data_IF_667463827698
#
_entry.id   IF_667463827698
#
_cell.length_a   1.000
_cell.length_b   1.000
_cell.length_c   1.000
_cell.angle_alpha   90.00
_cell.angle_beta   90.00
_cell.angle_gamma   90.00
#
_symmetry.space_group_name_H-M   'P 1'
#
loop_
_entity.id
_entity.type
_entity.pdbx_description
1 polymer ?
#
# COMPACT_ATOMS: atom_id res chain seq x y z
N UNK A 1 30.76 7.90 -5.59
CA UNK A 1 31.38 9.03 -4.94
C UNK A 1 30.51 10.48 -6.05
N UNK A 2 30.55 10.15 -6.94
CA UNK A 2 30.05 10.91 -8.51
C UNK A 2 28.57 11.39 -8.46
N UNK A 3 27.79 10.43 -8.06
CA UNK A 3 26.07 10.49 -8.18
C UNK A 3 25.77 11.15 -7.03
N UNK A 4 26.37 11.54 -5.52
CA UNK A 4 25.66 12.50 -4.62
C UNK A 4 26.00 13.87 -4.93
N UNK A 5 26.05 14.16 -6.41
CA UNK A 5 26.29 15.63 -6.69
C UNK A 5 24.64 16.09 -7.82
N UNK A 6 24.25 15.31 -8.30
CA UNK A 6 23.12 15.64 -9.18
C UNK A 6 21.64 15.65 -8.60
N UNK A 7 21.87 14.86 -7.16
CA UNK A 7 20.53 14.94 -6.40
C UNK A 7 20.51 16.18 -6.07
N UNK A 8 21.47 16.81 -5.43
CA UNK A 8 21.46 18.49 -4.81
C UNK A 8 21.05 19.63 -5.67
N UNK A 9 21.33 19.18 -7.22
CA UNK A 9 20.63 20.15 -8.32
C UNK A 9 19.65 20.29 -8.39
N UNK A 10 18.54 19.24 -8.03
CA UNK A 10 17.06 19.26 -8.56
C UNK A 10 16.26 20.53 -7.53
N UNK A 11 17.08 20.92 -6.40
CA UNK A 11 15.68 21.52 -5.53
C UNK A 11 16.20 22.80 -5.85
N UNK A 12 16.99 23.02 -6.05
CA UNK A 12 17.77 24.62 -6.35
C UNK A 12 17.39 25.43 -7.73
N UNK A 13 16.55 24.85 -8.56
CA UNK A 13 16.15 25.59 -9.93
C UNK A 13 14.49 26.13 -9.84
N UNK A 14 13.71 26.91 -8.59
CA UNK A 14 13.19 27.55 -8.29
C UNK A 14 13.33 29.20 -7.60
N UNK A 15 14.52 29.26 -7.48
CA UNK A 15 14.59 30.24 -6.66
C UNK A 15 15.88 31.49 -7.52
N UNK A 16 15.65 32.17 -8.41
CA UNK A 16 16.25 32.59 -8.72
C UNK A 16 15.47 34.00 -9.25
N UNK A 17 15.60 35.64 -8.48
CA UNK A 17 15.77 36.88 -9.22
C UNK A 17 16.24 37.34 -8.00
N UNK A 18 16.89 38.68 -8.32
CA UNK A 18 17.91 39.49 -7.86
C UNK A 18 18.60 39.48 -6.46
N UNK A 19 19.70 39.72 -6.82
CA UNK A 19 20.54 40.61 -5.47
C UNK A 19 22.10 40.47 -4.87
N UNK A 20 23.03 40.30 -5.85
CA UNK A 20 24.28 40.88 -5.24
C UNK A 20 24.96 40.64 -3.22
N UNK A 21 25.84 40.13 -2.94
CA UNK A 21 26.69 40.26 -1.68
C UNK A 21 27.36 39.06 -1.26
N UNK A 22 28.73 39.26 -1.76
CA UNK A 22 29.72 38.11 -1.55
C UNK A 22 30.70 38.40 -0.41
N UNK A 23 29.68 38.70 0.91
CA UNK A 23 30.80 38.29 2.31
C UNK A 23 29.54 37.72 3.14
N UNK A 24 29.71 36.02 3.69
CA UNK A 24 29.42 35.52 4.80
C UNK A 24 29.01 34.06 4.46
N UNK A 25 30.51 33.87 4.42
CA UNK A 25 30.81 31.93 3.78
C UNK A 25 31.13 30.94 5.06
N UNK A 26 30.90 31.00 6.36
CA UNK A 26 31.41 30.93 7.83
C UNK A 26 30.01 30.76 8.62
N UNK A 27 29.12 31.37 8.34
CA UNK A 27 27.77 31.82 9.49
C UNK A 27 26.70 30.72 8.94
N UNK A 28 26.70 30.77 7.58
CA UNK A 28 25.52 30.13 6.46
C UNK A 28 25.84 28.26 7.28
N UNK A 29 26.61 28.02 7.18
CA UNK A 29 26.11 26.28 7.41
C UNK A 29 25.56 26.06 8.78
N UNK A 30 26.38 26.81 9.68
CA UNK A 30 25.48 26.84 11.08
C UNK A 30 24.22 26.96 11.52
N UNK A 31 23.55 28.15 11.05
CA UNK A 31 22.46 28.33 10.55
C UNK A 31 21.27 27.57 9.73
N UNK A 32 21.54 27.07 8.81
CA UNK A 32 21.49 26.04 8.13
C UNK A 32 21.12 24.24 8.96
N UNK A 33 22.02 24.22 9.81
CA UNK A 33 21.79 23.13 10.66
C UNK A 33 20.57 23.35 11.41
N UNK A 34 20.91 24.64 12.21
CA UNK A 34 19.83 25.10 13.11
C UNK A 34 18.54 25.18 12.92
N UNK A 35 18.58 25.99 11.61
CA UNK A 35 17.32 26.08 10.63
C UNK A 35 16.34 24.74 10.26
N UNK A 36 17.28 23.44 9.88
CA UNK A 36 16.77 22.52 9.70
C UNK A 36 16.24 21.53 10.44
N UNK A 37 17.14 21.90 11.85
CA UNK A 37 17.06 21.63 13.00
C UNK A 37 15.50 21.61 13.54
N UNK A 38 15.39 22.96 13.69
CA UNK A 38 13.63 23.12 14.01
C UNK A 38 12.78 22.83 12.40
N UNK A 39 12.92 22.39 11.82
CA UNK A 39 11.90 21.65 11.21
C UNK A 39 11.69 20.30 11.22
N UNK A 40 12.92 20.04 11.04
CA UNK A 40 12.83 17.44 11.10
C UNK A 40 13.93 17.54 12.22
N UNK A 41 13.23 16.62 13.01
CA UNK A 41 13.59 15.43 14.15
C UNK A 41 14.00 14.20 13.65
N UNK A 42 15.12 13.73 14.23
CA UNK A 42 15.10 12.38 14.25
C UNK A 42 14.23 11.52 14.59
N UNK A 43 13.83 10.35 13.65
CA UNK A 43 12.54 9.80 14.02
C UNK A 43 13.33 8.79 14.98
N UNK A 44 12.70 7.69 15.84
CA UNK A 44 12.91 6.85 16.16
C UNK A 44 11.50 6.16 17.00
N UNK A 45 10.85 5.20 16.81
CA UNK A 45 9.72 4.93 17.37
C UNK A 45 9.86 4.78 18.60
N UNK A 46 9.18 5.74 19.89
CA UNK A 46 8.70 6.09 20.96
C UNK A 46 8.36 5.07 21.83
N UNK A 47 7.55 4.01 21.09
CA UNK A 47 6.98 2.90 22.18
C UNK A 47 7.57 1.77 21.69
N UNK A 48 8.10 1.70 20.64
CA UNK A 48 8.07 0.25 20.31
C UNK A 48 9.38 0.10 20.72
N UNK A 49 10.10 -1.25 21.28
CA UNK A 49 11.29 -1.55 21.01
C UNK A 49 12.28 -2.72 21.30
N UNK A 50 10.86 -3.40 20.33
CA UNK A 50 11.73 -4.57 19.60
C UNK A 50 12.48 -4.31 17.98
N UNK A 51 13.74 -4.61 17.66
CA UNK A 51 14.42 -4.33 16.76
C UNK A 51 15.67 -3.61 16.99
N UNK A 52 16.39 -3.54 15.79
CA UNK A 52 17.68 -3.03 15.85
C UNK A 52 17.17 -1.27 15.26
N UNK A 53 18.30 -0.51 15.76
CA UNK A 53 18.03 1.05 15.08
C UNK A 53 18.23 1.33 13.55
N UNK A 54 17.29 1.68 12.67
CA UNK A 54 17.38 1.97 11.02
C UNK A 54 18.74 2.36 10.72
N UNK A 55 19.55 1.89 10.05
CA UNK A 55 20.69 1.62 9.42
C UNK A 55 21.07 3.03 9.10
N UNK A 56 19.94 3.91 8.44
CA UNK A 56 20.19 5.00 8.37
C UNK A 56 19.34 6.00 8.38
N UNK A 57 19.55 7.06 8.94
CA UNK A 57 18.60 8.12 9.90
C UNK A 57 17.30 8.61 9.54
N UNK A 58 16.90 8.16 9.61
CA UNK A 58 14.99 8.43 9.78
C UNK A 58 14.86 9.70 10.53
N UNK A 59 14.09 10.56 9.69
CA UNK A 59 13.45 11.82 9.76
C UNK A 59 11.89 12.38 9.93
N UNK A 60 11.51 13.29 10.73
CA UNK A 60 10.43 13.34 10.64
C UNK A 60 10.24 14.72 10.82
N UNK A 61 8.97 15.72 10.18
CA UNK A 61 8.75 17.51 10.95
C UNK A 61 8.44 16.90 11.96
N UNK A 62 9.40 18.04 13.00
CA UNK A 62 9.49 18.28 14.67
C UNK A 62 7.75 18.79 15.06
N UNK A 63 6.62 19.10 13.82
CA UNK A 63 5.49 19.39 14.15
C UNK A 63 4.92 17.86 14.62
N UNK A 64 5.50 16.64 14.07
CA UNK A 64 4.82 15.20 13.98
C UNK A 64 5.56 14.56 15.14
N UNK A 65 6.55 15.10 15.36
CA UNK A 65 7.37 14.31 16.58
C UNK A 65 6.57 15.00 17.44
N UNK A 66 5.86 16.08 18.21
CA UNK A 66 5.05 16.53 18.97
C UNK A 66 3.95 15.41 19.41
N UNK A 67 3.51 14.76 18.60
CA UNK A 67 2.19 13.61 18.75
C UNK A 67 2.79 12.40 18.85
N UNK A 68 2.60 11.64 20.11
CA UNK A 68 3.19 10.41 20.45
C UNK A 68 2.06 9.36 20.07
N UNK A 69 2.38 8.27 19.38
CA UNK A 69 1.67 7.62 18.95
C UNK A 69 0.65 6.76 19.55
N UNK A 70 -0.31 6.08 19.51
CA UNK A 70 -0.92 5.03 20.56
C UNK A 70 -0.08 4.04 21.19
N UNK A 71 0.01 3.27 22.24
CA UNK A 71 0.22 2.47 22.56
C UNK A 71 0.11 0.92 21.59
N UNK A 72 1.54 0.49 21.50
CA UNK A 72 1.66 -0.42 20.59
C UNK A 72 1.34 -2.35 21.37
N UNK A 73 -0.46 -2.54 20.97
CA UNK A 73 -0.68 -3.39 21.57
C UNK A 73 -0.79 -5.16 21.27
N UNK A 74 -0.26 -4.86 19.60
CA UNK A 74 0.06 -5.86 18.82
C UNK A 74 0.93 -6.67 18.73
N UNK A 75 0.95 -8.37 19.41
CA UNK A 75 2.53 -8.78 19.25
C UNK A 75 2.18 -9.55 17.42
N UNK A 76 3.79 -9.13 17.37
CA UNK A 76 3.84 -9.71 15.41
C UNK A 76 4.89 -11.41 15.48
N UNK A 77 4.52 -11.67 14.84
CA UNK A 77 5.23 -12.80 14.76
C UNK A 77 6.77 -12.65 14.09
N UNK A 78 7.31 -11.78 13.92
CA UNK A 78 8.24 -11.47 12.99
C UNK A 78 9.54 -11.48 14.19
N UNK A 79 9.42 -12.40 15.13
CA UNK A 79 10.63 -12.32 15.69
C UNK A 79 12.15 -12.75 15.54
N UNK A 80 11.99 -13.61 14.42
CA UNK A 80 13.17 -14.29 13.39
C UNK A 80 13.86 -12.80 12.71
N UNK A 81 13.15 -12.23 12.60
CA UNK A 81 13.56 -11.13 11.77
C UNK A 81 14.21 -10.52 12.38
N UNK A 82 13.94 -9.97 13.80
CA UNK A 82 13.88 -9.01 14.85
C UNK A 82 15.93 -10.06 15.60
N UNK A 83 15.80 -10.90 15.63
CA UNK A 83 17.08 -11.76 15.89
C UNK A 83 18.34 -11.58 14.87
N UNK A 84 17.91 -12.01 13.83
CA UNK A 84 18.32 -12.04 12.70
C UNK A 84 18.51 -10.51 12.12
N UNK A 85 18.09 -8.88 12.95
CA UNK A 85 18.68 -7.97 12.22
C UNK A 85 18.22 -7.08 10.68
N UNK A 86 16.98 -8.33 10.44
CA UNK A 86 16.47 -8.13 8.72
C UNK A 86 15.34 -6.94 8.52
N UNK A 87 15.27 -6.65 9.97
CA UNK A 87 14.08 -5.10 9.79
C UNK A 87 14.37 -4.63 11.00
N UNK A 88 14.39 -3.40 10.96
CA UNK A 88 14.65 -2.62 11.80
C UNK A 88 13.85 -2.43 12.69
N UNK A 89 13.71 -1.30 13.88
CA UNK A 89 12.84 -0.97 14.67
C UNK A 89 11.45 -0.41 14.06
N UNK A 90 11.95 1.20 13.57
CA UNK A 90 10.62 1.69 12.81
C UNK A 90 10.24 0.71 11.28
N UNK A 91 10.84 -0.37 10.93
CA UNK A 91 10.07 -0.80 9.94
C UNK A 91 9.02 -1.97 10.62
N UNK A 92 9.85 -2.60 11.83
CA UNK A 92 8.68 -3.36 12.93
C UNK A 92 7.47 -2.48 13.54
N UNK A 93 7.64 -1.44 13.76
CA UNK A 93 6.60 -0.25 14.41
C UNK A 93 5.47 0.04 13.16
N UNK A 94 5.75 -0.05 12.07
CA UNK A 94 5.08 0.18 10.80
C UNK A 94 3.87 -1.06 10.49
N UNK A 95 4.73 -2.73 10.55
CA UNK A 95 3.95 -3.82 10.80
C UNK A 95 2.75 -3.44 12.31
N UNK A 96 3.38 -3.16 13.00
CA UNK A 96 2.52 -3.59 14.57
C UNK A 96 1.48 -2.05 14.53
N UNK A 97 1.66 -1.23 14.05
CA UNK A 97 0.63 -0.40 13.95
C UNK A 97 -0.31 -0.65 12.93
N UNK A 98 0.29 -1.62 11.39
CA UNK A 98 -0.74 -1.72 10.50
C UNK A 98 -2.03 -2.83 10.79
N UNK A 99 -1.37 -4.03 12.03
CA UNK A 99 -2.10 -5.17 11.91
C UNK A 99 -3.20 -4.55 12.99
N UNK A 100 -2.85 -3.36 14.10
CA UNK A 100 -3.48 -2.65 14.85
C UNK A 100 -4.75 -1.89 14.49
N UNK A 101 -4.57 -1.57 13.19
CA UNK A 101 -5.23 -0.70 12.20
C UNK A 101 -6.45 -2.12 11.71
N UNK A 102 -5.65 -2.92 10.30
CA UNK A 102 -6.55 -3.86 10.78
C UNK A 102 -7.53 -4.79 11.49
N UNK A 103 -7.27 -5.02 12.74
CA UNK A 103 -8.03 -5.20 13.71
C UNK A 103 -9.44 -4.42 13.86
N UNK A 104 -9.46 -3.17 13.65
CA UNK A 104 -10.60 -2.30 13.78
C UNK A 104 -11.88 -2.35 12.62
N UNK A 105 -12.96 -2.27 12.50
CA UNK A 105 -14.06 -2.00 11.76
C UNK A 105 -15.05 -0.53 11.36
N UNK A 106 -14.71 -0.13 10.43
CA UNK A 106 -15.22 1.10 10.13
C UNK A 106 -16.92 0.88 9.99
N UNK A 107 -17.55 2.22 10.49
CA UNK A 107 -18.83 2.53 10.25
C UNK A 107 -19.95 1.81 9.22
N UNK A 108 -19.05 2.02 7.95
CA UNK A 108 -19.42 0.95 7.33
C UNK A 108 -19.50 0.06 6.73
N UNK A 109 -18.63 -0.95 8.13
CA UNK A 109 -18.59 -2.33 8.38
C UNK A 109 -17.37 -2.81 7.84
N UNK A 110 -16.70 -1.83 6.92
CA UNK A 110 -15.49 -2.26 6.02
C UNK A 110 -14.49 -2.68 7.35
N UNK A 111 -13.39 -3.30 6.93
CA UNK A 111 -12.23 -3.46 7.74
C UNK A 111 -11.41 -1.87 7.50
N UNK A 112 -10.58 -1.45 8.79
CA UNK A 112 -10.01 -0.03 7.94
C UNK A 112 -8.35 -0.74 7.62
N UNK A 113 -7.74 0.16 6.61
CA UNK A 113 -6.45 0.17 6.01
C UNK A 113 -5.64 0.87 7.01
N UNK A 114 -4.56 1.06 6.44
CA UNK A 114 -3.23 1.47 6.89
C UNK A 114 -2.34 2.63 5.98
N UNK A 115 -1.77 3.25 5.96
CA UNK A 115 -1.18 3.70 5.38
C UNK A 115 0.09 4.41 5.84
N UNK A 116 1.18 3.90 4.81
CA UNK A 116 2.35 3.93 4.14
C UNK A 116 2.79 4.83 3.76
N UNK A 117 3.42 6.06 4.87
CA UNK A 117 3.56 7.10 4.29
C UNK A 117 5.35 7.14 3.86
N UNK A 118 5.80 6.31 4.31
CA UNK A 118 7.84 6.50 4.83
C UNK A 118 8.69 7.07 3.37
N UNK A 119 9.49 7.58 3.77
CA UNK A 119 10.12 7.88 2.65
C UNK A 119 10.87 7.59 1.73
N UNK A 120 11.13 7.83 1.02
CA UNK A 120 12.61 6.73 0.31
C UNK A 120 13.84 6.72 0.65
N UNK A 121 14.34 5.34 1.13
CA UNK A 121 15.54 5.11 2.00
C UNK A 121 14.93 4.26 3.64
N UNK A 122 14.09 4.44 3.99
CA UNK A 122 12.87 3.66 5.04
C UNK A 122 13.03 2.35 4.77
N UNK A 123 13.00 1.83 3.42
CA UNK A 123 12.90 0.84 3.11
C UNK A 123 11.10 -0.28 3.40
N UNK A 124 10.37 0.48 2.25
CA UNK A 124 9.10 0.60 2.48
C UNK A 124 8.51 -0.57 1.28
N UNK A 125 9.77 -1.33 0.47
CA UNK A 125 9.39 -2.80 0.24
C UNK A 125 9.45 -3.69 1.42
N UNK A 126 10.26 -3.93 1.98
CA UNK A 126 10.90 -4.50 3.35
C UNK A 126 9.96 -4.21 4.30
N UNK A 127 9.12 -3.50 4.44
CA UNK A 127 7.78 -3.33 5.16
C UNK A 127 6.61 -3.96 4.40
N UNK A 128 6.47 -3.47 2.93
CA UNK A 128 5.82 -4.74 2.57
C UNK A 128 6.09 -6.02 2.69
N UNK A 129 7.13 -6.36 2.51
CA UNK A 129 7.04 -7.96 2.56
C UNK A 129 7.12 -8.86 3.97
N UNK A 130 7.71 -7.63 5.18
CA UNK A 130 7.27 -8.17 6.65
C UNK A 130 5.43 -8.02 6.81
N UNK A 131 4.88 -7.23 6.26
CA UNK A 131 3.10 -7.52 6.72
C UNK A 131 2.90 -8.67 5.84
N UNK A 132 3.23 -9.03 4.51
CA UNK A 132 2.85 -10.43 3.83
C UNK A 132 3.52 -11.63 4.85
N UNK A 133 4.83 -11.24 5.17
CA UNK A 133 5.17 -12.64 6.17
C UNK A 133 4.47 -12.33 7.55
N UNK A 134 3.78 -11.87 8.07
CA UNK A 134 2.76 -11.25 9.29
C UNK A 134 1.62 -11.75 9.05
N UNK A 135 0.97 -11.37 7.82
CA UNK A 135 -0.80 -11.98 7.56
C UNK A 135 -0.10 -13.69 7.20
N UNK A 136 0.79 -13.92 6.50
CA UNK A 136 1.39 -15.36 6.64
C UNK A 136 1.21 -16.21 7.61
N UNK A 137 1.84 -15.65 8.38
CA UNK A 137 2.17 -16.38 9.83
C UNK A 137 0.36 -16.08 10.66
N UNK A 138 -0.11 -15.58 10.34
CA UNK A 138 -1.47 -15.34 10.70
C UNK A 138 -2.06 -16.69 10.00
N UNK A 139 -1.88 -17.26 9.02
CA UNK A 139 -2.98 -18.25 7.97
C UNK A 139 -3.48 -17.76 6.82
N UNK A 140 -2.76 -16.11 6.42
CA UNK A 140 -3.62 -15.09 5.29
C UNK A 140 -2.65 -16.29 4.36
N UNK A 141 -3.59 -16.54 3.20
CA UNK A 141 -2.90 -17.27 2.05
C UNK A 141 -3.53 -16.48 0.75
N UNK A 142 -3.68 -15.08 0.60
CA UNK A 142 -4.10 -14.82 -0.67
C UNK A 142 -3.75 -12.93 -0.48
N UNK A 143 -2.50 -12.91 -1.22
CA UNK A 143 -2.26 -11.06 -0.89
C UNK A 143 -2.23 -10.47 -2.76
N UNK A 144 -2.93 -9.59 -2.90
CA UNK A 144 -2.73 -8.54 -3.82
C UNK A 144 -1.62 -7.36 -3.59
N UNK A 145 -0.81 -7.57 -4.32
CA UNK A 145 0.20 -6.47 -4.65
C UNK A 145 -0.10 -5.82 -6.14
N UNK A 146 -0.54 -4.49 -5.65
CA UNK A 146 -0.82 -3.50 -6.79
C UNK A 146 0.56 -2.62 -7.13
N UNK A 147 1.04 -2.61 -8.11
CA UNK A 147 1.98 -1.57 -8.04
C UNK A 147 2.45 -1.04 -9.91
N UNK A 148 3.17 -0.32 -10.15
CA UNK A 148 3.08 0.59 -11.59
C UNK A 148 3.62 -0.05 -12.49
N UNK A 149 4.63 -1.16 -12.07
CA UNK A 149 5.17 -1.80 -13.12
C UNK A 149 5.52 -3.03 -13.00
N UNK A 150 5.57 -4.20 -13.95
CA UNK A 150 5.69 -5.34 -13.63
C UNK A 150 7.28 -6.00 -13.68
N UNK A 151 8.31 -5.24 -13.55
CA UNK A 151 9.35 -5.64 -13.29
C UNK A 151 9.50 -5.14 -11.50
N UNK A 152 8.89 -4.30 -10.80
CA UNK A 152 9.11 -4.20 -9.51
C UNK A 152 8.75 -5.29 -9.02
N UNK A 153 8.15 -6.44 -9.40
CA UNK A 153 8.11 -7.88 -9.26
C UNK A 153 9.40 -8.36 -8.14
N UNK A 154 10.87 -8.47 -8.97
CA UNK A 154 12.07 -8.75 -8.98
C UNK A 154 12.45 -8.14 -7.68
N UNK A 155 12.05 -6.83 -7.46
CA UNK A 155 11.97 -5.65 -6.18
C UNK A 155 11.03 -6.64 -5.04
N UNK A 156 10.02 -7.03 -5.09
CA UNK A 156 9.28 -7.30 -4.16
C UNK A 156 9.88 -9.17 -3.79
N UNK A 157 10.38 -9.74 -5.20
CA UNK A 157 10.34 -11.15 -4.49
C UNK A 157 11.76 -11.11 -3.50
N UNK A 158 12.72 -10.56 -3.91
CA UNK A 158 14.10 -9.77 -3.31
C UNK A 158 13.67 -9.25 -1.58
N UNK A 159 12.72 -8.59 -1.56
CA UNK A 159 12.52 -7.65 -0.57
C UNK A 159 11.83 -8.75 0.88
N UNK A 160 10.82 -9.74 0.05
CA UNK A 160 10.55 -11.03 0.75
C UNK A 160 11.49 -12.00 1.00
N UNK A 161 12.65 -11.86 0.12
CA UNK A 161 13.78 -12.73 0.81
C UNK A 161 14.42 -12.87 1.77
N UNK A 162 14.46 -10.93 1.59
CA UNK A 162 15.51 -10.24 2.54
C UNK A 162 15.00 -9.95 4.34
N UNK A 163 13.41 -10.86 4.34
CA UNK A 163 12.78 -10.81 5.71
C UNK A 163 12.38 -12.49 5.44
N UNK A 164 13.27 -12.77 4.80
CA UNK A 164 12.83 -14.33 5.54
C UNK A 164 11.61 -15.26 4.30
N UNK A 165 10.88 -14.59 3.70
CA UNK A 165 9.70 -14.77 3.73
C UNK A 165 10.14 -15.15 1.85
N UNK A 166 10.99 -15.38 1.35
CA UNK A 166 10.95 -16.08 -0.04
C UNK A 166 10.55 -17.28 -0.36
N UNK A 167 9.73 -18.31 0.56
CA UNK A 167 9.21 -19.47 0.32
C UNK A 167 7.48 -19.22 -0.01
N UNK A 168 7.10 -17.98 0.11
CA UNK A 168 5.85 -17.32 -0.43
C UNK A 168 6.26 -16.96 -2.12
N UNK A 169 5.18 -17.54 -2.57
CA UNK A 169 4.97 -17.52 -4.04
C UNK A 169 4.74 -16.13 -4.57
N UNK A 170 5.26 -15.54 -5.52
CA UNK A 170 4.74 -14.28 -6.33
C UNK A 170 4.80 -15.17 -7.55
N UNK A 171 3.47 -14.91 -8.50
CA UNK A 171 2.77 -14.45 -9.17
C UNK A 171 2.43 -13.96 -9.83
N UNK A 172 2.33 -13.18 -11.62
CA UNK A 172 2.88 -14.53 -12.89
C UNK A 172 4.53 -14.42 -12.43
N UNK A 173 5.29 -15.46 -12.66
CA UNK A 173 6.89 -15.06 -13.01
C UNK A 173 7.38 -15.35 -14.22
N UNK A 174 8.17 -14.45 -13.78
CA UNK A 174 8.92 -13.86 -15.54
C UNK A 174 7.87 -13.03 -16.38
N UNK A 175 7.52 -13.35 -17.91
CA UNK A 175 7.49 -13.25 -18.70
C UNK A 175 6.01 -13.53 -18.30
N UNK A 176 5.36 -14.60 -17.82
CA UNK A 176 4.10 -14.81 -18.01
C UNK A 176 3.00 -14.00 -17.45
N UNK A 177 1.60 -14.40 -18.26
CA UNK A 177 0.66 -13.31 -18.34
C UNK A 177 -0.15 -13.82 -16.86
N UNK A 178 -1.21 -13.13 -16.00
CA UNK A 178 -2.13 -13.85 -15.53
C UNK A 178 -3.18 -15.10 -16.13
N UNK A 179 -3.20 -15.58 -15.63
CA UNK A 179 -4.23 -16.49 -16.07
C UNK A 179 -5.76 -16.21 -17.01
N UNK A 180 -5.93 -16.37 -18.02
CA UNK A 180 -7.24 -15.83 -18.83
C UNK A 180 -8.22 -16.93 -17.95
N UNK A 181 -9.24 -16.04 -17.47
CA UNK A 181 -10.30 -16.97 -16.53
C UNK A 181 -10.46 -17.02 -14.82
N UNK A 182 -10.51 -17.89 -14.18
CA UNK A 182 -11.06 -18.46 -13.01
C UNK A 182 -9.28 -18.74 -12.49
N UNK A 183 -8.23 -17.40 -12.05
CA UNK A 183 -6.97 -18.26 -11.37
C UNK A 183 -6.80 -18.82 -10.36
N UNK A 184 -7.67 -19.54 -9.52
CA UNK A 184 -7.81 -20.18 -8.59
C UNK A 184 -7.32 -21.31 -9.06
N UNK A 185 -7.92 -22.07 -10.33
CA UNK A 185 -7.48 -22.93 -10.65
C UNK A 185 -5.90 -23.25 -10.81
N UNK A 186 -5.38 -22.29 -11.20
CA UNK A 186 -3.78 -22.29 -11.45
C UNK A 186 -2.75 -21.59 -10.29
N UNK A 187 -3.42 -20.83 -9.49
CA UNK A 187 -2.53 -20.35 -8.64
C UNK A 187 -3.63 -20.32 -7.25
N UNK A 188 -3.77 -21.66 -5.89
CA UNK A 188 -4.55 -21.50 -4.97
C UNK A 188 -3.85 -20.34 -3.82
N UNK A 189 -3.05 -20.12 -4.10
CA UNK A 189 -2.57 -19.05 -2.96
C UNK A 189 -1.24 -18.21 -3.30
N UNK A 190 -0.94 -17.26 -2.28
CA UNK A 190 0.80 -16.82 -2.75
C UNK A 190 0.28 -14.78 -2.91
N UNK A 191 1.14 -14.43 -3.24
CA UNK A 191 1.03 -13.02 -3.90
C UNK A 191 0.89 -13.04 -5.51
N UNK A 192 -0.44 -12.34 -5.69
CA UNK A 192 -0.20 -12.15 -7.07
C UNK A 192 0.33 -10.13 -7.09
N UNK A 193 1.41 -10.30 -7.60
CA UNK A 193 1.94 -9.25 -8.21
C UNK A 193 1.36 -8.35 -9.67
N UNK A 194 0.76 -7.69 -9.72
CA UNK A 194 0.43 -7.54 -10.86
C UNK A 194 -0.02 -5.35 -11.04
N UNK A 195 0.03 -5.02 -12.30
CA UNK A 195 0.08 -3.77 -12.27
C UNK A 195 -1.34 -2.74 -12.50
N UNK A 196 -1.79 -1.48 -12.09
CA UNK A 196 -2.99 -1.52 -11.64
C UNK A 196 -3.31 -1.16 -13.42
N UNK A 197 -2.58 -0.75 -14.46
CA UNK A 197 -2.90 -0.83 -15.67
C UNK A 197 -3.41 -2.56 -16.10
N UNK A 198 -3.17 -3.03 -15.75
CA UNK A 198 -3.58 -5.15 -15.72
C UNK A 198 -4.72 -4.87 -14.84
N UNK A 199 -5.33 -4.31 -14.24
CA UNK A 199 -6.54 -4.48 -13.38
C UNK A 199 -7.43 -4.02 -13.92
N UNK A 200 -7.10 -2.79 -14.62
CA UNK A 200 -8.24 -2.03 -15.60
C UNK A 200 -8.53 -2.33 -17.16
N UNK A 201 -7.55 -3.67 -17.72
CA UNK A 201 -7.39 -4.25 -18.73
C UNK A 201 -8.61 -4.13 -19.48
N UNK A 202 -10.03 -4.88 -18.72
CA UNK A 202 -10.98 -5.33 -19.34
C UNK A 202 -12.09 -4.44 -19.30
N UNK A 203 -12.15 -3.42 -18.57
CA UNK A 203 -13.00 -2.14 -18.16
C UNK A 203 -13.45 -1.62 -19.62
N UNK A 204 -11.88 -1.56 -20.69
CA UNK A 204 -11.99 -0.82 -21.50
C UNK A 204 -12.98 -1.52 -22.79
N UNK A 205 -13.50 -3.03 -22.39
CA UNK A 205 -14.10 -3.83 -23.79
C UNK A 205 -15.70 -3.50 -23.29
N UNK A 206 -15.96 -3.35 -22.01
CA UNK A 206 -17.17 -3.46 -21.59
C UNK A 206 -18.17 -2.99 -21.73
N UNK A 207 -17.78 -1.98 -22.88
CA UNK A 207 -19.13 -0.60 -23.25
C UNK A 207 -19.87 -1.52 -24.30
N UNK A 208 -19.65 -2.07 -25.16
CA UNK A 208 -20.22 -2.74 -26.59
C UNK A 208 -20.77 -4.12 -26.08
N UNK A 209 -20.78 -4.64 -25.09
CA UNK A 209 -21.71 -6.07 -25.32
C UNK A 209 -23.01 -6.03 -24.45
N UNK A 210 -24.41 -5.90 -24.70
CA UNK A 210 -25.34 -6.30 -23.51
C UNK A 210 -25.12 -7.75 -23.71
N UNK A 211 -24.84 -8.56 -22.48
CA UNK A 211 -24.64 -9.73 -22.47
C UNK A 211 -25.93 -10.30 -21.90
N UNK A 212 -26.59 -11.16 -23.29
CA UNK A 212 -27.74 -11.91 -23.02
C UNK A 212 -27.44 -12.95 -21.37
N UNK A 213 -28.65 -12.28 -21.13
CA UNK A 213 -28.82 -13.03 -19.59
C UNK A 213 -29.66 -14.51 -19.65
N UNK A 214 -28.52 -15.10 -20.01
CA UNK A 214 -28.71 -16.71 -19.57
C UNK A 214 -27.50 -17.32 -19.45
N UNK A 215 -27.23 -18.26 -18.43
CA UNK A 215 -26.77 -19.26 -17.58
C UNK A 215 -25.38 -18.84 -17.03
N UNK A 216 -25.40 -18.07 -15.86
CA UNK A 216 -24.27 -18.37 -14.38
C UNK A 216 -25.35 -19.68 -13.61
N UNK A 217 -24.43 -20.67 -13.61
CA UNK A 217 -25.26 -21.56 -12.34
C UNK A 217 -25.26 -21.34 -10.86
N UNK A 218 -26.27 -20.76 -10.39
CA UNK A 218 -26.20 -20.24 -8.91
C UNK A 218 -26.63 -21.22 -8.10
N UNK A 219 -26.10 -22.65 -8.37
CA UNK A 219 -26.15 -23.95 -7.88
C UNK A 219 -24.72 -24.42 -7.00
N UNK A 220 -25.18 -23.14 -5.50
CA UNK A 220 -24.89 -24.02 -4.35
C UNK A 220 -24.84 -22.76 -3.44
N UNK A 221 -25.46 -23.06 -2.34
CA UNK A 221 -25.92 -22.71 -1.56
C UNK A 221 -25.25 -22.08 -0.25
N UNK A 222 -24.16 -21.48 -0.74
CA UNK A 222 -23.07 -20.69 0.93
C UNK A 222 -24.14 -19.31 -0.05
N UNK A 223 -24.53 -18.73 1.88
CA UNK A 223 -24.59 -17.35 1.33
C UNK A 223 -23.33 -16.45 1.51
N UNK A 224 -23.15 -15.87 0.28
CA UNK A 224 -22.18 -15.71 -0.09
C UNK A 224 -22.30 -13.72 0.48
N UNK A 225 -21.43 -13.73 2.09
CA UNK A 225 -21.50 -12.29 2.59
C UNK A 225 -20.88 -10.77 2.16
N UNK A 226 -20.26 -11.64 0.67
CA UNK A 226 -19.42 -10.39 -0.08
C UNK A 226 -20.67 -9.45 -1.20
N UNK A 227 -20.45 -8.64 -0.92
CA UNK A 227 -21.36 -7.75 -1.82
C UNK A 227 -21.28 -7.96 -3.64
N UNK A 228 -22.69 -8.28 -4.24
CA UNK A 228 -22.04 -8.72 -5.52
C UNK A 228 -21.74 -7.75 -6.28
N UNK A 229 -20.23 -8.28 -7.19
CA UNK A 229 -20.10 -7.49 -8.16
C UNK A 229 -20.70 -7.02 -9.33
N UNK A 230 -21.67 -7.35 -9.46
CA UNK A 230 -22.87 -6.70 -10.84
C UNK A 230 -23.00 -5.28 -9.87
N UNK A 231 -23.58 -4.95 -8.83
CA UNK A 231 -23.81 -3.96 -8.37
C UNK A 231 -23.11 -2.56 -8.37
N UNK A 232 -21.79 -3.03 -8.16
CA UNK A 232 -20.22 -2.28 -8.15
C UNK A 232 -19.73 -2.02 -10.03
N UNK A 233 -20.72 -2.44 -10.87
CA UNK A 233 -20.12 -2.44 -12.26
C UNK A 233 -19.45 -3.37 -12.83
N UNK A 234 -18.97 -4.13 -11.99
CA UNK A 234 -18.05 -5.55 -12.42
C UNK A 234 -18.18 -6.67 -12.97
N UNK A 235 -18.31 -6.49 -13.78
CA UNK A 235 -18.87 -7.56 -15.33
C UNK A 235 -18.06 -9.22 -14.59
N UNK A 236 -18.92 -10.07 -15.14
CA UNK A 236 -18.08 -11.66 -14.82
C UNK A 236 -16.68 -11.41 -16.59
N UNK A 237 -16.60 -12.55 -16.19
CA UNK A 237 -15.12 -12.25 -17.17
C UNK A 237 -14.01 -11.23 -17.31
N UNK A 238 -14.50 -9.66 -16.58
CA UNK A 238 -13.74 -8.87 -16.39
C UNK A 238 -12.27 -9.44 -15.71
N UNK A 239 -11.13 -8.70 -15.75
CA UNK A 239 -9.64 -8.67 -15.21
C UNK A 239 -10.13 -8.60 -13.43
N UNK A 240 -10.83 -7.48 -13.47
CA UNK A 240 -11.20 -6.95 -11.90
C UNK A 240 -12.05 -8.33 -11.26
N UNK A 241 -13.07 -8.51 -11.81
CA UNK A 241 -13.83 -9.71 -11.51
C UNK A 241 -13.05 -10.93 -10.86
N UNK A 242 -12.46 -11.82 -11.88
CA UNK A 242 -11.35 -12.57 -11.59
C UNK A 242 -10.26 -11.94 -10.50
N UNK A 243 -9.74 -11.13 -10.04
CA UNK A 243 -8.88 -10.75 -8.85
C UNK A 243 -9.82 -10.57 -7.76
N UNK A 244 -11.16 -10.52 -7.99
CA UNK A 244 -11.87 -10.22 -6.76
C UNK A 244 -12.28 -11.82 -6.19
N UNK A 245 -13.24 -12.77 -7.33
CA UNK A 245 -12.87 -14.09 -7.41
C UNK A 245 -11.85 -14.86 -6.35
N UNK A 246 -10.84 -14.34 -7.06
CA UNK A 246 -9.44 -15.02 -5.93
C UNK A 246 -9.29 -14.84 -5.19
N UNK A 247 -8.87 -13.58 -4.61
CA UNK A 247 -9.25 -12.43 -3.25
C UNK A 247 -10.38 -13.08 -2.47
N UNK A 248 -11.68 -13.33 -2.65
CA UNK A 248 -12.40 -14.08 -1.85
C UNK A 248 -12.37 -15.23 -1.02
N UNK A 249 -11.25 -15.83 -1.36
CA UNK A 249 -11.16 -17.61 -1.16
C UNK A 249 -12.05 -18.40 -1.63
N UNK A 250 -11.74 -19.71 -1.12
CA UNK A 250 -13.09 -20.95 -1.01
C UNK A 250 -14.44 -20.16 -0.17
N UNK A 251 -14.07 -20.23 0.93
CA UNK A 251 -14.96 -19.58 1.78
C UNK A 251 -15.84 -18.20 1.81
N UNK A 252 -15.38 -17.49 0.58
CA UNK A 252 -15.99 -16.21 -0.26
C UNK A 252 -16.08 -15.27 1.03
N UNK A 253 -15.28 -15.28 1.96
CA UNK A 253 -15.35 -14.15 2.75
C UNK A 253 -14.09 -12.99 2.87
N UNK A 254 -13.47 -13.26 1.61
CA UNK A 254 -12.16 -11.85 0.71
C UNK A 254 -10.91 -11.60 2.81
N UNK A 255 -11.00 -12.32 3.23
CA UNK A 255 -10.09 -12.67 4.31
C UNK A 255 -9.00 -12.73 3.81
N UNK A 256 -8.03 -11.01 3.50
CA UNK A 256 -6.62 -10.95 2.37
C UNK A 256 -6.03 -10.48 2.63
N UNK A 257 -5.03 -9.99 2.20
CA UNK A 257 -4.22 -8.47 2.41
C UNK A 257 -4.10 -7.54 0.71
N UNK A 258 -4.53 -6.58 0.55
CA UNK A 258 -4.48 -6.13 -0.53
C UNK A 258 -3.66 -4.83 -0.18
N UNK A 259 -1.83 -5.08 -1.08
CA UNK A 259 -1.51 -3.57 -0.64
C UNK A 259 -1.47 -2.81 -2.50
N UNK A 260 -1.72 -1.64 -2.07
CA UNK A 260 -1.87 -0.42 -3.26
C UNK A 260 -0.41 0.20 -3.00
N UNK A 261 0.65 -0.59 -3.73
CA UNK A 261 1.83 0.31 -3.71
C UNK A 261 2.04 1.59 -5.03
N UNK A 262 2.49 2.73 -4.38
CA UNK A 262 2.71 3.61 -5.10
C UNK A 262 1.06 4.13 -5.76
N UNK A 263 0.06 4.25 -4.56
CA UNK A 263 -1.44 4.21 -4.35
C UNK A 263 -1.51 5.42 -4.99
N UNK A 264 -0.62 6.73 -4.99
CA UNK A 264 -1.13 8.17 -5.72
C UNK A 264 -1.45 7.96 -7.36
N UNK A 265 -1.15 6.58 -8.00
CA UNK A 265 -1.88 6.25 -9.11
C UNK A 265 -3.27 6.25 -9.29
N UNK A 266 -4.09 5.96 -7.72
CA UNK A 266 -5.40 5.97 -7.70
C UNK A 266 -6.11 7.10 -7.31
N UNK A 267 -5.44 8.60 -7.35
CA UNK A 267 -5.88 9.58 -6.98
C UNK A 267 -7.25 10.00 -7.30
N UNK A 268 -7.32 9.91 -8.91
CA UNK A 268 -8.84 10.50 -9.32
C UNK A 268 -9.74 9.45 -8.93
N UNK A 269 -10.31 9.08 -8.14
CA UNK A 269 -11.53 8.26 -7.92
C UNK A 269 -12.46 9.24 -7.78
N UNK A 270 -12.24 10.23 -7.32
CA UNK A 270 -13.02 11.91 -6.77
C UNK A 270 -12.62 12.82 -7.41
N UNK A 271 -12.70 13.08 -8.65
CA UNK A 271 -12.95 14.17 -9.93
C UNK A 271 -13.02 15.24 -9.64
N UNK A 272 -12.04 16.22 -9.50
CA UNK A 272 -12.85 17.64 -9.50
C UNK A 272 -13.44 18.43 -10.52
N UNK A 273 -13.24 18.33 -11.87
CA UNK A 273 -14.10 18.08 -13.01
C UNK A 273 -13.71 16.62 -13.87
N UNK A 274 -14.84 16.30 -14.38
CA UNK A 274 -14.35 15.39 -15.01
C UNK A 274 -15.27 14.04 -14.16
N UNK A 275 -14.94 12.74 -15.51
CA UNK A 275 -15.07 11.64 -14.92
C UNK A 275 -13.90 10.95 -14.11
N UNK A 276 -14.45 10.43 -13.18
CA UNK A 276 -13.51 9.16 -12.04
C UNK A 276 -12.36 8.46 -13.28
N UNK A 277 -11.06 8.23 -12.76
CA UNK A 277 -9.90 7.14 -13.49
C UNK A 277 -11.17 5.89 -13.42
N UNK A 278 -10.65 5.20 -14.53
CA UNK A 278 -10.68 3.84 -14.36
C UNK A 278 -10.17 2.82 -13.24
N UNK A 279 -9.04 3.58 -12.98
CA UNK A 279 -8.12 2.95 -12.30
C UNK A 279 -8.75 3.32 -10.71
N UNK A 280 -9.28 4.68 -10.39
CA UNK A 280 -9.72 4.89 -9.51
C UNK A 280 -11.25 4.10 -8.96
N UNK A 281 -11.86 3.98 -10.35
CA UNK A 281 -12.98 3.37 -9.93
C UNK A 281 -12.72 1.44 -9.58
N UNK A 282 -11.83 0.81 -10.19
CA UNK A 282 -11.49 -0.40 -10.21
C UNK A 282 -10.87 -0.45 -8.45
N UNK A 283 -10.29 0.70 -8.25
CA UNK A 283 -9.66 0.59 -6.77
C UNK A 283 -10.74 0.67 -5.88
N UNK A 284 -11.83 1.35 -5.98
CA UNK A 284 -13.17 1.50 -5.15
C UNK A 284 -13.68 0.38 -4.95
N UNK A 285 -14.11 -0.18 -6.36
CA UNK A 285 -14.71 -1.41 -6.52
C UNK A 285 -14.68 -2.76 -6.11
N UNK A 286 -13.10 -3.09 -6.11
CA UNK A 286 -12.12 -3.66 -5.33
C UNK A 286 -12.53 -3.89 -3.99
N UNK A 287 -12.18 -2.66 -3.55
CA UNK A 287 -11.96 -2.29 -1.99
C UNK A 287 -13.26 -2.83 -1.27
N UNK A 288 -14.74 -1.95 -1.86
CA UNK A 288 -16.06 -2.53 -1.62
C UNK A 288 -16.43 -3.98 -2.04
N UNK A 289 -16.47 -4.76 -2.94
CA UNK A 289 -16.42 -5.86 -3.13
C UNK A 289 -15.86 -6.69 -1.97
N UNK A 290 -14.82 -6.07 -1.26
CA UNK A 290 -14.02 -7.16 -0.37
C UNK A 290 -14.23 -6.31 1.48
N UNK A 291 -14.88 -6.26 1.94
CA UNK A 291 -15.10 -5.70 3.23
C UNK A 291 -14.14 -5.97 4.22
N UNK A 292 -13.71 -7.63 4.24
CA UNK A 292 -13.17 -7.73 4.95
C UNK A 292 -11.56 -8.15 4.42
N UNK A 293 -10.93 -7.26 3.63
CA UNK A 293 -9.75 -7.45 2.94
C UNK A 293 -8.80 -6.48 3.98
N UNK A 294 -7.58 -6.72 4.52
CA UNK A 294 -6.62 -5.75 5.07
C UNK A 294 -6.30 -4.80 3.61
N UNK A 295 -6.25 -3.38 3.81
CA UNK A 295 -6.24 -2.91 3.25
C UNK A 295 -4.77 -2.27 3.39
N UNK A 296 -3.81 -1.80 2.94
CA UNK A 296 -2.52 -0.92 2.76
C UNK A 296 -2.10 -0.42 1.81
N UNK A 297 -2.44 1.13 2.09
CA UNK A 297 -2.30 2.15 1.30
C UNK A 297 -0.51 2.47 0.95
N UNK A 298 0.52 2.32 -0.11
CA UNK A 298 1.64 2.92 0.30
C UNK A 298 2.23 3.40 -0.64
N UNK A 299 2.85 5.22 -0.64
CA UNK A 299 2.77 6.16 -1.02
C UNK A 299 4.25 6.86 -0.38
N UNK A 300 5.14 7.13 -1.12
CA UNK A 300 6.40 7.89 -0.37
C UNK A 300 6.13 9.92 -1.07
N UNK A 301 4.99 9.43 -1.56
CA UNK A 301 4.38 11.15 -1.77
C UNK A 301 3.42 11.36 -1.61
N UNK A 302 3.04 12.40 -0.69
CA UNK A 302 2.14 12.99 -0.62
C UNK A 302 0.75 13.52 -1.28
N UNK A 303 -0.17 13.24 -1.14
CA UNK A 303 -1.25 14.18 -2.31
C UNK A 303 -1.54 15.97 -2.23
N UNK A 304 -0.93 16.15 -3.33
CA UNK A 304 -1.03 17.70 -2.83
C UNK A 304 -2.78 18.21 -2.62
N UNK A 305 -3.72 17.47 -2.72
CA UNK A 305 -5.01 17.68 -2.42
C UNK A 305 -6.04 16.98 -1.79
N UNK A 306 -6.29 17.33 -0.91
CA UNK A 306 -7.71 16.43 0.23
C UNK A 306 -8.31 15.20 -1.34
N UNK A 307 -8.75 15.44 -1.78
CA UNK A 307 -9.60 15.14 -2.89
C UNK A 307 -8.79 13.85 -3.58
N UNK A 308 -7.37 14.09 -3.92
CA UNK A 308 -6.94 13.18 -4.71
C UNK A 308 -6.33 11.86 -3.27
N UNK A 309 -6.94 11.88 -2.40
CA UNK A 309 -6.61 10.74 -1.41
C UNK A 309 -8.24 9.90 -1.40
N UNK A 310 -9.42 10.70 -1.67
CA UNK A 310 -10.45 9.74 -1.62
C UNK A 310 -10.68 7.99 -1.89
N UNK A 311 -9.78 8.04 -2.75
CA UNK A 311 -9.45 6.68 -2.84
C UNK A 311 -8.94 5.32 -1.37
N UNK A 312 -8.85 6.72 -0.60
CA UNK A 312 -8.27 5.51 0.63
C UNK A 312 -8.98 5.77 2.23
N UNK A 313 -10.10 5.49 1.61
CA UNK A 313 -11.50 5.51 2.61
C UNK A 313 -11.22 5.15 3.58
N UNK A 314 -10.60 3.66 3.64
CA UNK A 314 -10.57 2.66 5.08
C UNK A 314 -9.48 3.45 5.64
N UNK A 315 -8.86 4.47 5.71
CA UNK A 315 -8.49 4.64 6.60
C UNK A 315 -8.99 5.22 7.72
N UNK A 316 -10.32 5.75 7.36
CA UNK A 316 -11.74 6.20 8.46
C UNK A 316 -11.40 7.44 9.17
N UNK A 317 -12.38 8.66 9.50
CA UNK A 317 -11.53 9.59 10.26
C UNK A 317 -10.36 8.82 11.30
N UNK A 318 -9.20 9.67 11.21
CA UNK A 318 -8.01 9.09 12.00
C UNK A 318 -8.30 9.33 13.43
N UNK A 319 -9.23 8.63 14.05
CA UNK A 319 -9.85 8.55 15.28
C UNK A 319 -10.74 9.81 15.88
N UNK A 320 -10.98 10.54 14.98
CA UNK A 320 -12.19 11.69 15.46
C UNK A 320 -13.63 10.72 15.23
N UNK A 321 -13.56 9.76 16.64
CA UNK A 321 -15.18 9.68 16.76
C UNK A 321 -16.04 11.10 17.11
N UNK A 322 -17.16 11.26 16.59
CA UNK A 322 -17.62 12.73 16.48
C UNK A 322 -17.01 13.81 15.95
N UNK A 323 -17.46 13.90 15.00
CA UNK A 323 -18.62 14.98 13.99
C UNK A 323 -19.77 14.87 13.40
#
# INVERSE_FOLDING_TARGET
RAAKAKAAAAVAAAAQDEGEGAENLVTGAAARDEENSELYSNYRPARLVDGRPHPDPIVETASLAGVSPPEPKYLHHLQDCVALGQLSNAQIEAVVYAFMRFDKRLQNGHRAGFFLGDGAGVGKGRQIAAMIKEEHARGGTRVLWLSVSNDLRFDAERDLADVGAGNICVFPKGSASLPKGRIDKVHKQGVMFITYSLLIASLKKATLQTVDDQNVDTSNGVSSDLPDPRAQGVLPGTRLFHVVEWLAGRDRQGNCLIILDECHKAKNLIAKEGAATQTGKAVGALQDLLPNARVLYSSATGASEPNNLGYMYRLGAAGFDHM
#
